data_IF_413741426283
#
_entry.id   IF_413741426283
#
_cell.length_a   1.000
_cell.length_b   1.000
_cell.length_c   1.000
_cell.angle_alpha   90.00
_cell.angle_beta   90.00
_cell.angle_gamma   90.00
#
_symmetry.space_group_name_H-M   'P 1'
#
loop_
_entity.id
_entity.type
_entity.pdbx_description
1 polymer ?
#
# COMPACT_ATOMS: atom_id res chain seq x y z
N UNK A 1 125.75 124.22 -47.73
CA UNK A 1 125.32 125.18 -47.19
C UNK A 1 124.84 125.26 -45.77
N UNK A 2 125.43 126.25 -44.85
CA UNK A 2 124.74 126.91 -43.80
C UNK A 2 123.48 126.93 -43.72
N UNK A 3 122.70 127.40 -42.44
CA UNK A 3 123.09 127.58 -41.33
C UNK A 3 121.84 126.88 -40.37
N UNK A 4 122.36 126.14 -38.78
CA UNK A 4 121.86 127.14 -37.98
C UNK A 4 121.19 127.78 -37.12
N UNK A 5 120.67 126.61 -35.94
CA UNK A 5 120.53 127.36 -35.08
C UNK A 5 119.68 126.12 -33.87
N UNK A 6 120.58 125.92 -32.48
CA UNK A 6 121.06 126.58 -31.71
C UNK A 6 120.79 126.17 -29.97
N UNK A 7 121.72 125.97 -29.25
CA UNK A 7 121.89 125.66 -28.08
C UNK A 7 121.50 124.39 -26.84
N UNK A 8 122.99 123.80 -27.32
CA UNK A 8 123.20 123.69 -25.77
C UNK A 8 122.13 122.85 -24.18
N UNK A 9 122.11 121.95 -23.61
CA UNK A 9 122.23 121.65 -22.34
C UNK A 9 123.19 120.19 -22.38
N UNK A 10 123.94 119.87 -21.76
CA UNK A 10 124.25 119.19 -20.26
C UNK A 10 124.02 118.06 -20.07
N UNK A 11 125.16 116.60 -20.02
CA UNK A 11 125.34 116.00 -19.85
C UNK A 11 124.42 115.00 -18.77
N UNK A 12 124.05 115.70 -18.12
CA UNK A 12 123.27 114.99 -16.53
C UNK A 12 121.57 115.10 -16.26
N UNK A 13 121.17 115.23 -17.79
CA UNK A 13 119.48 114.70 -17.63
C UNK A 13 119.25 113.46 -18.00
N UNK A 14 119.66 112.70 -18.51
CA UNK A 14 119.33 111.37 -18.98
C UNK A 14 119.78 110.80 -17.70
N UNK A 15 120.78 110.75 -17.39
CA UNK A 15 121.08 109.50 -16.21
C UNK A 15 119.67 109.75 -14.89
N UNK A 16 119.79 110.81 -14.64
CA UNK A 16 118.39 111.21 -13.60
C UNK A 16 117.35 110.41 -14.03
N UNK A 17 116.50 110.51 -15.20
CA UNK A 17 115.52 110.03 -16.17
C UNK A 17 116.04 108.52 -16.40
N UNK A 18 117.01 107.90 -16.56
CA UNK A 18 117.00 106.71 -16.86
C UNK A 18 117.11 105.84 -15.37
N UNK A 19 117.28 107.06 -14.26
CA UNK A 19 117.22 106.31 -12.58
C UNK A 19 116.21 106.45 -12.08
N UNK A 20 115.49 107.59 -12.38
CA UNK A 20 113.48 107.52 -12.75
C UNK A 20 112.77 106.22 -13.18
N UNK A 21 112.93 105.98 -14.29
CA UNK A 21 112.50 104.72 -14.92
C UNK A 21 112.55 103.67 -14.40
N UNK A 22 113.98 103.65 -14.18
CA UNK A 22 114.25 101.90 -13.10
C UNK A 22 113.95 102.05 -12.17
N UNK A 23 113.58 103.43 -11.25
CA UNK A 23 113.16 102.79 -9.69
C UNK A 23 111.67 102.44 -9.95
N UNK A 24 111.02 103.38 -10.97
CA UNK A 24 109.21 103.13 -11.29
C UNK A 24 109.40 101.71 -11.99
N UNK A 25 110.38 101.17 -12.90
CA UNK A 25 110.34 99.69 -13.75
C UNK A 25 110.47 98.69 -12.46
N UNK A 26 111.24 99.06 -10.96
CA UNK A 26 111.59 97.84 -10.35
C UNK A 26 110.27 98.29 -9.23
N UNK A 27 109.76 98.90 -8.90
CA UNK A 27 108.25 99.46 -8.64
C UNK A 27 107.23 98.53 -8.97
N UNK A 28 106.98 98.66 -10.36
CA UNK A 28 106.34 97.97 -11.37
C UNK A 28 106.46 96.73 -11.07
N UNK A 29 108.07 95.87 -11.04
CA UNK A 29 108.55 94.72 -11.01
C UNK A 29 107.81 93.90 -9.45
N UNK A 30 108.13 95.27 -8.74
CA UNK A 30 107.85 94.48 -7.15
C UNK A 30 105.86 94.38 -7.26
N UNK A 31 105.52 95.15 -7.58
CA UNK A 31 104.22 95.31 -7.87
C UNK A 31 103.86 94.34 -8.63
N UNK A 32 104.10 94.05 -9.76
CA UNK A 32 103.38 92.61 -10.32
C UNK A 32 104.12 91.25 -9.70
N UNK A 33 104.67 91.10 -9.10
CA UNK A 33 105.20 89.96 -7.94
C UNK A 33 104.95 89.98 -7.14
N UNK A 34 104.12 90.95 -6.23
CA UNK A 34 103.28 90.73 -5.40
C UNK A 34 101.90 90.51 -5.85
N UNK A 35 101.53 91.20 -6.85
CA UNK A 35 100.05 90.60 -7.42
C UNK A 35 99.76 88.95 -7.93
N UNK A 36 101.10 88.53 -8.83
CA UNK A 36 101.18 87.34 -8.86
C UNK A 36 101.29 86.64 -7.68
N UNK A 37 101.93 86.58 -6.16
CA UNK A 37 102.01 86.17 -5.22
C UNK A 37 100.39 86.39 -4.75
N UNK A 38 99.53 87.09 -4.59
CA UNK A 38 98.16 87.43 -4.20
C UNK A 38 97.66 86.11 -4.82
N UNK A 39 97.66 86.71 -6.34
CA UNK A 39 96.82 85.19 -7.06
C UNK A 39 97.20 84.23 -6.84
N UNK A 40 98.52 83.82 -6.52
CA UNK A 40 98.64 81.84 -6.08
C UNK A 40 98.06 81.74 -4.99
N UNK A 41 98.18 82.83 -4.20
CA UNK A 41 97.50 82.57 -2.56
C UNK A 41 95.99 82.60 -2.63
N UNK A 42 95.36 83.46 -3.39
CA UNK A 42 93.73 83.49 -3.88
C UNK A 42 93.32 82.21 -4.44
N UNK A 43 94.14 81.57 -5.76
CA UNK A 43 94.10 80.13 -6.33
C UNK A 43 94.17 79.15 -5.46
N UNK A 44 95.32 78.94 -4.78
CA UNK A 44 95.38 78.02 -3.07
C UNK A 44 93.88 78.27 -2.29
N UNK A 45 93.39 79.27 -1.61
CA UNK A 45 92.62 78.85 -0.84
C UNK A 45 91.63 79.05 -1.58
N UNK A 46 90.98 79.59 -2.90
CA UNK A 46 90.17 78.84 -3.52
C UNK A 46 89.94 76.87 -3.74
N UNK A 47 91.43 76.63 -4.39
CA UNK A 47 91.26 74.96 -4.20
C UNK A 47 90.52 74.70 -2.96
N UNK A 48 91.42 75.23 -1.85
CA UNK A 48 91.22 74.50 -0.49
C UNK A 48 89.65 74.27 -0.14
N UNK A 49 89.08 75.32 -0.43
CA UNK A 49 87.29 75.82 -0.31
C UNK A 49 86.35 74.73 -0.81
N UNK A 50 87.34 74.92 -2.45
CA UNK A 50 86.51 73.88 -3.25
C UNK A 50 86.69 72.06 -2.58
N UNK A 51 87.57 72.57 -2.29
CA UNK A 51 88.15 70.74 -2.06
C UNK A 51 87.27 70.27 -0.69
N UNK A 52 87.22 71.18 -0.08
CA UNK A 52 86.07 71.29 1.60
C UNK A 52 85.06 71.09 0.99
N UNK A 53 84.31 71.81 0.25
CA UNK A 53 82.95 71.83 -0.70
C UNK A 53 82.84 70.24 -1.27
N UNK A 54 83.48 69.81 -1.86
CA UNK A 54 83.45 68.47 -2.43
C UNK A 54 84.06 67.19 -1.83
N UNK A 55 84.72 67.69 -0.32
CA UNK A 55 84.34 66.40 0.99
C UNK A 55 82.88 66.08 1.23
N UNK A 56 82.66 67.26 1.77
CA UNK A 56 81.01 67.45 2.62
C UNK A 56 80.07 66.98 1.20
N UNK A 57 80.47 67.18 0.33
CA UNK A 57 78.97 66.60 -1.08
C UNK A 57 79.47 65.60 -1.00
N UNK A 58 80.57 65.20 -0.94
CA UNK A 58 80.29 63.16 -1.18
C UNK A 58 80.30 62.46 0.01
N UNK A 59 80.03 62.86 0.98
CA UNK A 59 79.71 62.35 3.01
C UNK A 59 78.26 62.46 2.49
N UNK A 60 77.71 63.83 2.47
CA UNK A 60 76.30 63.49 2.27
C UNK A 60 75.94 62.69 1.25
N UNK A 61 76.03 62.67 0.23
CA UNK A 61 75.57 61.89 -0.60
C UNK A 61 76.61 60.01 -1.38
N UNK A 62 77.00 59.90 0.27
CA UNK A 62 77.48 58.51 -0.21
C UNK A 62 76.98 57.50 -0.66
N UNK A 63 75.38 57.32 -0.47
CA UNK A 63 74.51 56.96 -0.91
C UNK A 63 73.64 57.10 -2.27
N UNK A 64 74.09 58.08 -2.99
CA UNK A 64 73.60 58.74 -3.77
C UNK A 64 74.04 58.94 -5.29
N UNK A 65 74.54 58.21 -5.73
CA UNK A 65 75.83 57.82 -6.71
C UNK A 65 74.96 59.02 -7.67
N UNK A 66 73.68 59.02 -8.20
CA UNK A 66 73.28 60.34 -9.72
C UNK A 66 73.36 61.39 -9.18
N UNK A 67 73.31 61.64 -7.71
CA UNK A 67 72.87 62.90 -7.21
C UNK A 67 74.34 63.74 -7.07
N UNK A 68 74.87 62.89 -6.42
CA UNK A 68 76.48 62.89 -6.50
C UNK A 68 77.57 62.72 -7.56
N UNK A 69 76.98 62.31 -8.99
CA UNK A 69 77.59 63.36 -10.15
C UNK A 69 77.28 64.45 -10.58
N UNK A 70 75.90 65.03 -10.33
CA UNK A 70 75.20 66.42 -10.74
C UNK A 70 76.18 67.48 -9.76
N UNK A 71 76.69 67.11 -8.87
CA UNK A 71 77.11 68.27 -7.94
C UNK A 71 78.88 68.28 -7.90
N UNK A 72 79.42 67.32 -9.02
CA UNK A 72 80.80 67.34 -8.85
C UNK A 72 81.32 68.86 -9.41
N UNK A 73 82.47 69.48 -9.03
CA UNK A 73 82.65 70.76 -9.53
C UNK A 73 82.01 72.41 -8.70
N UNK A 74 81.00 71.52 -7.87
CA UNK A 74 79.80 72.73 -7.64
C UNK A 74 79.99 73.08 -6.33
N UNK A 75 79.97 74.41 -5.98
CA UNK A 75 79.97 74.73 -4.37
C UNK A 75 79.15 73.73 -4.05
N UNK A 76 78.94 74.06 -2.61
CA UNK A 76 77.68 73.07 -1.40
C UNK A 76 76.96 74.40 -1.81
N UNK A 77 76.51 75.51 -1.56
CA UNK A 77 75.51 76.25 -1.69
C UNK A 77 75.17 75.73 -2.99
N UNK A 78 75.47 75.83 -4.11
CA UNK A 78 75.20 75.87 -5.73
C UNK A 78 74.43 74.71 -5.32
N UNK A 79 74.70 73.58 -5.07
CA UNK A 79 74.20 71.92 -4.91
C UNK A 79 72.83 72.13 -3.91
N UNK A 80 72.86 73.10 -2.58
CA UNK A 80 71.59 73.42 -1.73
C UNK A 80 70.76 74.07 -2.89
N UNK A 81 70.85 74.87 -3.65
CA UNK A 81 69.61 75.45 -4.62
C UNK A 81 69.09 74.25 -5.16
N UNK A 82 70.38 73.79 -6.23
CA UNK A 82 69.13 72.63 -7.02
C UNK A 82 68.45 71.58 -6.14
N UNK A 83 69.49 70.92 -4.66
CA UNK A 83 67.97 70.24 -4.06
C UNK A 83 66.97 70.49 -3.93
N UNK A 84 66.72 72.09 -3.48
CA UNK A 84 65.52 72.85 -3.33
C UNK A 84 64.72 72.96 -4.54
N UNK A 85 65.30 73.12 -5.61
CA UNK A 85 64.39 73.20 -7.03
C UNK A 85 63.69 71.87 -6.96
N UNK A 86 64.55 70.99 -7.03
CA UNK A 86 64.54 69.49 -7.48
C UNK A 86 63.22 69.07 -6.21
N UNK A 87 63.32 69.58 -4.99
CA UNK A 87 62.64 68.91 -3.96
C UNK A 87 61.02 69.86 -4.15
N UNK A 88 61.36 71.38 -4.61
CA UNK A 88 60.06 72.39 -5.81
C UNK A 88 59.25 71.16 -6.24
N UNK A 89 59.79 70.52 -7.38
CA UNK A 89 59.57 70.08 -8.53
C UNK A 89 58.93 68.96 -8.27
N UNK A 90 59.29 68.25 -6.79
CA UNK A 90 58.94 66.82 -6.64
C UNK A 90 57.16 66.86 -5.51
N UNK A 91 57.84 67.75 -4.73
CA UNK A 91 56.46 68.70 -4.67
C UNK A 91 55.23 68.85 -5.14
N UNK A 92 55.72 69.60 -6.11
CA UNK A 92 54.82 70.59 -7.41
C UNK A 92 54.16 69.14 -7.68
N UNK A 93 54.85 68.09 -8.48
CA UNK A 93 54.08 67.27 -8.89
C UNK A 93 53.47 66.01 -7.84
N UNK A 94 53.78 65.90 -6.70
CA UNK A 94 52.93 65.06 -5.83
C UNK A 94 51.36 66.09 -5.18
N UNK A 95 52.04 67.04 -5.29
CA UNK A 95 50.79 68.44 -5.42
C UNK A 95 49.34 67.57 -6.44
N UNK A 96 50.16 67.38 -7.79
CA UNK A 96 49.61 67.76 -9.07
C UNK A 96 48.75 66.24 -8.84
N UNK A 97 49.50 64.82 -8.52
CA UNK A 97 49.06 63.51 -8.05
C UNK A 97 48.13 63.49 -6.68
N UNK A 98 48.22 64.30 -5.96
CA UNK A 98 47.20 64.20 -5.02
C UNK A 98 45.69 64.87 -5.49
N UNK A 99 45.75 66.17 -6.23
CA UNK A 99 44.66 66.79 -6.89
C UNK A 99 44.23 65.53 -7.92
N UNK A 100 44.92 65.26 -8.61
CA UNK A 100 44.24 63.75 -9.56
C UNK A 100 43.72 62.18 -9.33
N UNK A 101 44.21 62.52 -7.39
CA UNK A 101 44.25 61.30 -7.00
C UNK A 101 42.68 62.22 -6.21
N UNK A 102 42.16 62.92 -5.50
CA UNK A 102 41.42 63.39 -5.20
C UNK A 102 40.32 63.17 -6.40
N UNK A 103 40.62 63.62 -6.86
CA UNK A 103 38.95 64.06 -7.92
C UNK A 103 38.44 62.63 -8.69
N UNK A 104 39.66 61.64 -8.54
CA UNK A 104 39.62 60.04 -8.82
C UNK A 104 38.10 60.32 -7.63
N UNK A 105 38.52 60.29 -6.19
CA UNK A 105 38.14 59.47 -5.70
C UNK A 105 36.32 60.60 -5.42
N UNK A 106 36.55 61.31 -5.73
CA UNK A 106 35.19 62.25 -5.65
C UNK A 106 34.61 61.49 -6.94
N UNK A 107 35.03 61.14 -8.17
CA UNK A 107 34.36 60.42 -9.27
C UNK A 107 33.60 59.78 -8.55
N UNK A 108 34.50 58.25 -7.77
CA UNK A 108 34.18 56.90 -7.38
C UNK A 108 33.10 57.24 -6.45
N UNK A 109 33.10 58.17 -5.79
CA UNK A 109 32.13 58.32 -4.89
C UNK A 109 30.54 58.64 -5.52
N UNK A 110 30.65 59.28 -6.42
CA UNK A 110 29.61 60.19 -7.76
C UNK A 110 28.93 58.64 -7.84
N UNK A 111 29.81 58.00 -8.41
CA UNK A 111 29.71 56.56 -9.24
C UNK A 111 28.82 55.64 -8.79
N UNK A 112 29.53 55.52 -6.96
CA UNK A 112 28.84 54.41 -6.16
C UNK A 112 27.55 55.14 -5.49
N UNK A 113 27.39 56.72 -5.53
CA UNK A 113 26.13 56.89 -5.34
C UNK A 113 25.15 57.00 -6.22
N UNK A 114 25.40 56.60 -7.55
CA UNK A 114 24.87 56.43 -8.94
C UNK A 114 24.30 54.93 -9.21
N UNK A 115 25.26 54.05 -8.37
CA UNK A 115 24.94 52.80 -7.97
C UNK A 115 24.20 52.82 -7.26
N UNK A 116 24.08 52.86 -5.95
CA UNK A 116 23.22 52.69 -5.19
C UNK A 116 21.65 53.25 -5.27
N UNK A 117 21.89 54.74 -6.10
CA UNK A 117 20.59 54.87 -6.48
C UNK A 117 19.74 54.07 -7.39
N UNK A 118 20.88 53.63 -8.61
CA UNK A 118 19.90 52.82 -9.21
C UNK A 118 19.59 51.43 -8.83
N UNK A 119 20.01 51.27 -8.03
CA UNK A 119 19.92 49.76 -7.15
C UNK A 119 18.58 49.88 -6.09
N UNK A 120 18.88 51.06 -5.41
CA UNK A 120 17.52 51.69 -4.92
C UNK A 120 16.19 51.57 -5.88
N UNK A 121 16.53 52.30 -7.48
CA UNK A 121 15.05 52.33 -8.01
C UNK A 121 15.50 51.68 -8.35
N UNK A 122 15.76 50.07 -8.58
CA UNK A 122 15.24 48.95 -9.60
C UNK A 122 14.77 48.11 -8.28
N UNK A 123 15.18 48.27 -7.19
CA UNK A 123 14.34 47.57 -5.75
C UNK A 123 12.76 48.22 -5.91
N UNK A 124 12.82 49.36 -6.01
CA UNK A 124 11.59 50.51 -5.62
C UNK A 124 10.66 50.17 -7.38
N UNK A 125 10.95 50.01 -8.45
CA UNK A 125 10.40 49.48 -9.27
C UNK A 125 10.09 48.14 -9.11
N UNK A 126 10.65 47.24 -8.68
CA UNK A 126 11.04 45.55 -8.93
C UNK A 126 9.18 45.85 -7.58
N UNK A 127 9.27 46.43 -6.46
CA UNK A 127 8.05 46.57 -5.68
C UNK A 127 6.85 47.50 -5.69
N UNK A 128 7.18 48.24 -7.00
CA UNK A 128 5.86 49.04 -7.43
C UNK A 128 5.14 48.00 -8.72
N UNK A 129 6.21 47.25 -9.33
CA UNK A 129 5.64 46.02 -10.12
C UNK A 129 5.29 45.04 -9.86
N UNK A 130 5.36 44.55 -8.48
CA UNK A 130 4.79 43.75 -7.54
C UNK A 130 3.33 43.90 -7.45
N UNK A 131 3.19 45.45 -7.60
CA UNK A 131 1.68 45.82 -7.85
C UNK A 131 1.42 46.63 -9.34
N UNK A 132 1.19 45.79 -10.52
CA UNK A 132 0.20 46.00 -11.29
C UNK A 132 1.30 46.36 -12.63
N UNK A 133 1.91 45.35 -13.02
CA UNK A 133 2.14 45.65 -14.55
C UNK A 133 0.12 44.88 -14.89
N UNK A 134 -0.30 45.50 -15.93
CA UNK A 134 -1.75 45.45 -16.51
C UNK A 134 -1.67 43.54 -17.02
N UNK A 135 0.12 43.73 -18.13
CA UNK A 135 -0.06 42.23 -18.30
C UNK A 135 0.54 41.19 -17.14
N UNK A 136 0.66 41.48 -15.99
CA UNK A 136 1.00 40.81 -15.52
C UNK A 136 -0.24 39.87 -14.34
N UNK A 137 -1.27 41.05 -14.33
CA UNK A 137 -2.30 41.10 -14.09
C UNK A 137 -3.42 40.33 -14.92
N UNK A 138 -3.04 40.74 -16.16
CA UNK A 138 -4.12 39.72 -17.54
C UNK A 138 -3.13 38.64 -17.65
N UNK A 139 -1.92 38.43 -17.27
CA UNK A 139 -1.11 36.60 -16.94
C UNK A 139 -2.04 36.05 -16.37
N UNK A 140 -2.04 36.10 -15.17
CA UNK A 140 -3.11 35.39 -14.09
C UNK A 140 -4.11 35.18 -13.88
N UNK A 141 -5.04 36.34 -14.95
CA UNK A 141 -5.97 36.12 -15.15
C UNK A 141 -6.40 34.86 -16.68
N UNK A 142 -5.54 34.89 -17.46
CA UNK A 142 -5.46 33.79 -18.40
C UNK A 142 -5.40 32.35 -17.70
N UNK A 143 -3.92 32.38 -16.72
CA UNK A 143 -3.46 31.19 -15.87
C UNK A 143 -4.81 30.28 -15.37
N UNK A 144 -5.12 31.59 -14.50
CA UNK A 144 -6.69 31.19 -13.65
C UNK A 144 -7.86 30.38 -14.70
N UNK A 145 -8.04 30.92 -15.73
CA UNK A 145 -9.15 30.46 -17.01
C UNK A 145 -8.80 29.50 -17.58
N UNK A 146 -7.85 29.31 -17.54
CA UNK A 146 -6.92 28.22 -18.40
C UNK A 146 -7.22 26.83 -16.95
N UNK A 147 -6.50 27.27 -16.13
CA UNK A 147 -6.63 26.08 -15.00
C UNK A 147 -8.27 25.47 -14.80
N UNK A 148 -9.09 26.36 -15.25
CA UNK A 148 -10.55 26.52 -14.54
C UNK A 148 -10.90 25.38 -16.12
N UNK A 149 -10.22 25.72 -17.33
CA UNK A 149 -10.98 24.62 -18.34
C UNK A 149 -10.05 23.64 -18.53
N UNK A 150 -8.88 23.37 -18.06
CA UNK A 150 -8.35 22.09 -17.88
C UNK A 150 -9.42 21.46 -16.53
N UNK A 151 -10.01 21.90 -15.54
CA UNK A 151 -10.55 21.20 -14.21
C UNK A 151 -11.73 21.06 -15.08
N UNK A 152 -12.65 21.62 -16.12
CA UNK A 152 -13.73 20.94 -16.80
C UNK A 152 -13.30 19.78 -17.76
N UNK A 153 -11.96 20.46 -18.46
CA UNK A 153 -11.97 18.72 -19.31
C UNK A 153 -11.77 17.90 -18.83
N UNK A 154 -10.88 17.60 -17.93
CA UNK A 154 -10.97 16.58 -16.54
C UNK A 154 -12.18 15.89 -16.23
N UNK A 155 -12.98 16.83 -15.39
CA UNK A 155 -14.67 16.21 -15.48
C UNK A 155 -15.47 15.70 -16.66
N UNK A 156 -15.39 16.34 -17.96
CA UNK A 156 -16.09 15.82 -18.86
C UNK A 156 -15.21 14.78 -19.39
N UNK A 157 -13.69 13.72 -19.61
CA UNK A 157 -13.04 13.05 -19.34
C UNK A 157 -13.77 11.98 -18.11
N UNK A 158 -13.81 12.12 -17.08
CA UNK A 158 -14.48 11.24 -16.16
C UNK A 158 -15.84 10.63 -16.05
N UNK A 159 -16.51 12.03 -16.53
CA UNK A 159 -17.94 11.61 -16.96
C UNK A 159 -18.49 10.86 -18.22
N UNK A 160 -17.16 10.84 -19.36
CA UNK A 160 -17.20 10.37 -20.60
C UNK A 160 -17.06 8.73 -20.04
N UNK A 161 -15.91 8.73 -19.29
CA UNK A 161 -15.62 7.05 -19.17
C UNK A 161 -16.82 6.87 -18.41
N UNK A 162 -17.68 7.03 -17.39
CA UNK A 162 -18.97 6.70 -16.77
C UNK A 162 -19.50 6.14 -17.79
N UNK A 163 -19.86 7.14 -18.45
CA UNK A 163 -20.84 7.22 -19.81
C UNK A 163 -20.55 5.60 -20.40
N UNK A 164 -19.24 5.81 -20.72
CA UNK A 164 -19.15 4.66 -21.79
C UNK A 164 -18.96 3.16 -20.90
N UNK A 165 -18.41 3.11 -19.68
CA UNK A 165 -18.43 2.44 -18.70
C UNK A 165 -20.51 1.60 -18.65
N UNK A 166 -21.03 2.59 -18.84
CA UNK A 166 -22.45 1.83 -18.42
C UNK A 166 -23.13 1.58 -19.45
N UNK A 167 -22.95 2.19 -20.78
CA UNK A 167 -22.56 1.53 -22.32
C UNK A 167 -22.43 0.68 -22.10
N UNK A 168 -21.09 -0.22 -21.95
CA UNK A 168 -20.82 -1.19 -22.31
C UNK A 168 -21.54 -2.35 -21.30
N UNK A 169 -21.82 -2.07 -20.44
CA UNK A 169 -22.65 -3.08 -19.24
C UNK A 169 -24.27 -3.14 -19.65
N UNK A 170 -24.61 -1.87 -19.84
CA UNK A 170 -26.18 -2.19 -21.20
C UNK A 170 -26.03 -3.02 -22.27
N UNK A 171 -24.99 -2.74 -23.09
CA UNK A 171 -24.47 -3.98 -24.21
C UNK A 171 -24.67 -5.47 -23.71
N UNK A 172 -23.55 -5.14 -22.50
CA UNK A 172 -23.62 -6.77 -22.16
C UNK A 172 -24.85 -7.61 -21.69
N UNK A 173 -25.17 -6.46 -20.87
CA UNK A 173 -27.39 -6.99 -20.19
C UNK A 173 -27.58 -7.17 -21.35
N UNK A 174 -27.91 -6.41 -22.35
CA UNK A 174 -28.89 -6.88 -23.43
C UNK A 174 -28.47 -7.81 -24.61
N UNK A 175 -27.00 -8.53 -24.14
CA UNK A 175 -26.78 -9.85 -25.26
C UNK A 175 -27.58 -11.04 -24.39
N UNK A 176 -27.85 -10.82 -22.66
CA UNK A 176 -28.35 -11.47 -21.76
C UNK A 176 -29.75 -11.93 -21.84
N UNK A 177 -30.27 -11.00 -22.43
CA UNK A 177 -31.84 -11.21 -22.22
C UNK A 177 -32.65 -12.21 -23.21
N UNK A 178 -31.75 -12.14 -24.27
CA UNK A 178 -32.66 -13.48 -25.31
C UNK A 178 -32.38 -14.60 -24.19
N UNK A 179 -31.01 -14.99 -23.81
CA UNK A 179 -30.98 -16.68 -23.07
C UNK A 179 -32.07 -16.42 -22.14
N UNK A 180 -31.95 -15.35 -21.04
CA UNK A 180 -33.04 -15.01 -19.96
C UNK A 180 -35.14 -15.37 -20.77
N UNK A 181 -34.92 -14.75 -21.94
CA UNK A 181 -36.15 -15.19 -22.53
C UNK A 181 -36.17 -16.81 -22.40
N UNK A 182 -35.43 -17.49 -23.55
CA UNK A 182 -35.34 -18.72 -23.69
C UNK A 182 -35.74 -19.15 -22.70
N UNK A 183 -34.74 -19.12 -21.46
CA UNK A 183 -35.39 -19.76 -19.83
C UNK A 183 -36.01 -19.63 -19.90
N UNK A 184 -36.89 -18.75 -19.68
CA UNK A 184 -38.22 -18.36 -19.27
C UNK A 184 -39.45 -19.20 -20.24
N UNK A 185 -39.31 -19.17 -21.19
CA UNK A 185 -39.92 -20.03 -22.10
C UNK A 185 -40.18 -21.18 -22.26
N UNK A 186 -39.16 -21.73 -21.51
CA UNK A 186 -38.77 -23.10 -21.50
C UNK A 186 -39.46 -23.42 -20.44
N UNK A 187 -39.49 -22.81 -18.93
CA UNK A 187 -40.18 -23.03 -17.97
C UNK A 187 -41.58 -22.82 -18.01
N UNK A 188 -42.34 -21.72 -18.90
CA UNK A 188 -43.43 -22.11 -19.48
C UNK A 188 -44.03 -23.20 -20.15
N UNK A 189 -43.54 -23.70 -21.14
CA UNK A 189 -43.14 -25.10 -21.78
C UNK A 189 -43.56 -26.37 -20.84
N UNK A 190 -42.65 -26.28 -19.99
CA UNK A 190 -42.35 -27.22 -18.51
C UNK A 190 -43.81 -27.38 -18.11
N UNK A 191 -44.07 -26.36 -17.07
CA UNK A 191 -45.50 -25.91 -16.33
C UNK A 191 -46.53 -26.44 -17.35
N UNK A 192 -46.91 -25.80 -18.35
CA UNK A 192 -47.44 -26.20 -19.28
C UNK A 192 -48.14 -27.83 -19.18
N UNK A 193 -47.26 -28.25 -19.24
CA UNK A 193 -47.15 -29.71 -19.84
C UNK A 193 -47.49 -30.91 -18.53
N UNK A 194 -46.50 -29.95 -17.66
CA UNK A 194 -47.27 -30.66 -15.83
C UNK A 194 -48.62 -30.71 -15.85
N UNK A 195 -49.18 -29.47 -15.68
CA UNK A 195 -50.69 -28.94 -16.19
C UNK A 195 -51.45 -29.58 -16.93
N UNK A 196 -51.12 -30.20 -17.89
CA UNK A 196 -51.88 -30.99 -19.13
C UNK A 196 -52.29 -32.36 -18.66
N UNK A 197 -50.52 -33.02 -17.79
CA UNK A 197 -50.79 -34.15 -17.57
C UNK A 197 -51.14 -34.22 -15.95
N UNK A 198 -51.42 -33.44 -15.30
CA UNK A 198 -52.06 -33.20 -14.19
C UNK A 198 -53.64 -33.35 -14.39
N UNK A 199 -53.74 -32.31 -15.47
CA UNK A 199 -55.61 -32.39 -15.65
C UNK A 199 -55.73 -34.11 -16.28
N UNK A 200 -54.73 -34.62 -17.09
CA UNK A 200 -55.32 -35.68 -17.74
C UNK A 200 -55.35 -36.74 -16.43
N UNK A 201 -54.45 -37.23 -15.02
CA UNK A 201 -54.50 -37.69 -13.82
C UNK A 201 -56.02 -37.70 -13.41
N UNK A 202 -56.19 -35.97 -13.15
CA UNK A 202 -57.96 -35.82 -12.51
C UNK A 202 -58.79 -36.34 -13.86
N UNK A 203 -59.43 -36.22 -14.47
CA UNK A 203 -60.68 -36.81 -15.49
C UNK A 203 -60.32 -38.06 -15.46
N UNK A 204 -58.51 -38.68 -15.27
CA UNK A 204 -58.86 -40.28 -15.42
C UNK A 204 -59.09 -40.98 -13.78
N UNK A 205 -58.65 -39.98 -12.45
CA UNK A 205 -59.46 -40.24 -11.33
C UNK A 205 -60.64 -39.89 -11.12
N UNK A 206 -61.79 -39.21 -11.83
CA UNK A 206 -62.88 -38.63 -12.17
C UNK A 206 -63.74 -39.79 -12.72
N UNK A 207 -63.24 -40.43 -13.71
CA UNK A 207 -63.53 -41.70 -14.35
C UNK A 207 -63.94 -42.84 -13.58
N UNK A 208 -62.54 -43.60 -12.87
CA UNK A 208 -61.93 -43.92 -12.17
C UNK A 208 -63.34 -44.05 -10.69
N UNK A 209 -63.59 -43.10 -10.20
CA UNK A 209 -64.50 -42.77 -9.43
C UNK A 209 -65.94 -42.97 -9.93
N UNK A 210 -66.59 -42.29 -11.34
CA UNK A 210 -67.35 -42.79 -11.95
C UNK A 210 -67.71 -44.03 -11.49
N UNK A 211 -66.68 -44.85 -12.82
CA UNK A 211 -66.84 -46.12 -12.45
C UNK A 211 -66.99 -47.39 -10.94
N UNK A 212 -66.28 -46.86 -10.28
CA UNK A 212 -66.29 -47.16 -9.03
C UNK A 212 -67.90 -47.34 -8.32
N UNK A 213 -68.39 -45.80 -8.30
CA UNK A 213 -69.49 -45.52 -8.00
C UNK A 213 -70.72 -46.34 -8.75
N UNK A 214 -70.38 -46.84 -10.58
CA UNK A 214 -71.41 -47.49 -10.70
C UNK A 214 -71.38 -49.36 -10.59
N UNK A 215 -70.50 -49.30 -10.43
CA UNK A 215 -70.20 -50.73 -9.73
C UNK A 215 -70.83 -51.19 -8.19
N UNK A 216 -70.52 -50.16 -7.69
CA UNK A 216 -70.82 -50.28 -6.42
C UNK A 216 -72.50 -50.28 -6.38
N UNK A 217 -72.95 -49.28 -7.22
CA UNK A 217 -74.38 -49.21 -7.59
C UNK A 217 -74.85 -50.42 -7.79
N UNK A 218 -74.34 -50.97 -9.24
CA UNK A 218 -74.80 -52.48 -9.59
C UNK A 218 -74.64 -53.34 -8.46
N UNK A 219 -73.86 -53.45 -7.93
CA UNK A 219 -73.34 -54.37 -6.39
C UNK A 219 -74.75 -53.91 -5.56
N UNK A 220 -74.90 -53.12 -5.17
CA UNK A 220 -76.17 -52.39 -4.11
C UNK A 220 -77.51 -52.85 -4.96
N UNK A 221 -77.74 -52.75 -5.96
CA UNK A 221 -79.15 -53.30 -7.32
C UNK A 221 -79.09 -54.22 -7.16
N UNK A 222 -77.59 -55.12 -7.06
CA UNK A 222 -78.35 -56.64 -6.78
C UNK A 222 -78.11 -57.55 -5.64
N UNK A 223 -78.27 -56.61 -4.48
CA UNK A 223 -78.36 -56.98 -3.15
C UNK A 223 -79.81 -56.27 -2.56
N UNK A 224 -80.02 -55.58 -3.49
CA UNK A 224 -81.69 -55.15 -3.03
C UNK A 224 -82.69 -55.74 -4.32
N UNK A 225 -82.24 -56.39 -5.21
CA UNK A 225 -83.35 -56.46 -5.94
C UNK A 225 -83.59 -58.02 -5.13
N UNK A 226 -85.16 -58.11 -4.46
CA UNK A 226 -85.62 -59.35 -3.81
C UNK A 226 -85.11 -60.18 -5.02
N UNK A 227 -84.33 -61.38 -4.86
CA UNK A 227 -83.82 -62.20 -5.20
C UNK A 227 -85.46 -63.00 -3.96
N UNK A 228 -86.44 -63.01 -4.73
CA UNK A 228 -87.93 -63.47 -4.72
C UNK A 228 -87.93 -65.32 -4.31
N UNK A 229 -86.52 -65.40 -3.65
CA UNK A 229 -86.62 -66.50 -2.82
C UNK A 229 -85.71 -66.46 -1.21
N UNK A 230 -85.24 -65.33 -1.39
CA UNK A 230 -84.02 -65.35 -0.01
C UNK A 230 -84.61 -64.69 1.36
N UNK A 231 -85.61 -63.38 1.27
CA UNK A 231 -85.85 -63.65 2.39
C UNK A 231 -87.08 -64.85 3.10
N UNK A 232 -88.04 -65.71 2.14
CA UNK A 232 -88.64 -66.57 2.26
C UNK A 232 -87.10 -67.71 3.06
N UNK A 233 -85.81 -67.60 2.04
CA UNK A 233 -85.12 -69.06 3.06
C UNK A 233 -84.53 -68.05 4.15
N UNK A 234 -84.42 -66.76 4.24
CA UNK A 234 -83.41 -66.30 5.39
C UNK A 234 -84.90 -66.43 6.63
N UNK A 235 -85.43 -66.22 6.51
CA UNK A 235 -87.41 -66.96 7.68
C UNK A 235 -87.18 -68.56 8.24
N UNK A 236 -87.09 -69.40 6.74
CA UNK A 236 -87.08 -70.39 7.11
C UNK A 236 -86.03 -70.96 7.53
N UNK A 237 -84.63 -70.30 7.28
CA UNK A 237 -83.39 -70.69 8.08
C UNK A 237 -83.34 -70.12 9.74
N UNK A 238 -83.89 -69.03 9.75
CA UNK A 238 -83.75 -68.78 10.94
C UNK A 238 -85.21 -69.13 11.85
N UNK A 239 -86.16 -69.92 11.27
CA UNK A 239 -87.29 -71.00 12.02
C UNK A 239 -86.45 -71.80 12.23
N UNK A 240 -85.89 -72.69 11.47
CA UNK A 240 -84.86 -73.58 11.39
C UNK A 240 -83.87 -73.79 12.33
N UNK A 241 -83.28 -72.14 12.23
CA UNK A 241 -82.36 -72.07 13.70
C UNK A 241 -82.64 -71.96 15.31
N UNK A 242 -83.99 -71.37 15.20
CA UNK A 242 -84.57 -71.12 15.96
C UNK A 242 -84.68 -72.89 16.88
N UNK A 243 -86.04 -73.39 15.85
CA UNK A 243 -86.10 -74.68 16.28
C UNK A 243 -84.86 -75.98 16.62
N UNK A 244 -83.79 -75.70 15.89
CA UNK A 244 -82.13 -76.16 16.36
C UNK A 244 -81.83 -75.47 17.77
N UNK A 245 -82.18 -74.64 18.04
CA UNK A 245 -81.60 -73.60 19.51
C UNK A 245 -82.77 -74.11 20.58
N UNK A 246 -84.00 -74.68 20.19
CA UNK A 246 -84.89 -74.92 21.13
C UNK A 246 -84.82 -76.35 21.26
N UNK A 247 -84.54 -77.12 20.20
CA UNK A 247 -84.22 -78.71 20.33
C UNK A 247 -83.09 -78.97 21.59
N UNK A 248 -82.22 -78.46 21.09
CA UNK A 248 -80.51 -77.87 22.35
C UNK A 248 -81.17 -77.79 23.04
N UNK A 249 -81.74 -76.48 23.80
CA UNK A 249 -82.35 -75.86 24.75
C UNK A 249 -82.86 -77.18 25.37
N UNK A 250 -83.91 -78.08 24.73
CA UNK A 250 -84.44 -79.33 25.46
C UNK A 250 -83.88 -80.52 26.10
N UNK A 251 -82.85 -80.84 24.77
CA UNK A 251 -82.00 -81.73 25.62
C UNK A 251 -81.22 -81.42 26.29
N UNK A 252 -80.76 -80.25 26.28
CA UNK A 252 -79.74 -79.55 27.54
C UNK A 252 -80.50 -79.60 28.75
N UNK A 253 -81.87 -79.66 29.29
CA UNK A 253 -82.70 -79.20 30.00
C UNK A 253 -82.85 -81.30 30.79
N UNK A 254 -82.92 -81.89 29.51
CA UNK A 254 -82.73 -83.14 29.85
C UNK A 254 -81.49 -83.93 30.47
N UNK A 255 -80.27 -83.52 29.90
CA UNK A 255 -79.01 -84.18 30.76
C UNK A 255 -78.82 -83.36 31.80
N UNK A 256 -79.38 -81.65 32.45
CA UNK A 256 -79.27 -81.09 33.36
C UNK A 256 -80.13 -81.62 34.44
N UNK A 257 -81.23 -82.45 34.00
CA UNK A 257 -82.30 -82.81 35.17
C UNK A 257 -81.72 -84.21 35.30
N UNK A 258 -81.00 -84.78 34.21
CA UNK A 258 -80.84 -86.36 34.62
C UNK A 258 -78.69 -86.45 35.26
N UNK A 259 -78.49 -85.43 35.30
CA UNK A 259 -77.31 -85.44 35.96
C UNK A 259 -77.22 -84.38 37.35
N UNK A 260 -78.71 -83.91 37.45
CA UNK A 260 -79.33 -83.86 38.41
C UNK A 260 -78.12 -82.10 39.01
N UNK A 261 -77.85 -81.76 37.99
CA UNK A 261 -76.82 -80.34 38.11
C UNK A 261 -77.94 -79.19 38.07
N UNK A 262 -77.49 -78.08 38.61
CA UNK A 262 -78.47 -76.86 39.20
C UNK A 262 -77.37 -75.62 37.65
N UNK A 263 -76.47 -76.17 37.12
CA UNK A 263 -75.49 -74.90 36.11
C UNK A 263 -75.04 -76.20 35.25
N UNK A 264 -75.06 -75.21 33.63
CA UNK A 264 -74.08 -75.82 32.81
C UNK A 264 -72.65 -75.99 32.69
N UNK A 265 -71.95 -75.40 33.79
CA UNK A 265 -71.03 -75.45 34.48
C UNK A 265 -70.64 -76.36 35.34
N UNK A 266 -71.76 -76.86 35.95
CA UNK A 266 -71.91 -78.40 36.79
C UNK A 266 -72.08 -79.14 36.08
N UNK A 267 -72.37 -79.56 34.90
CA UNK A 267 -73.03 -80.37 34.08
C UNK A 267 -72.20 -80.91 33.42
N UNK A 268 -70.59 -79.90 32.57
CA UNK A 268 -69.55 -80.07 32.78
C UNK A 268 -68.39 -80.35 33.06
N UNK A 269 -68.33 -80.15 34.25
CA UNK A 269 -67.65 -80.63 35.66
C UNK A 269 -67.76 -82.09 36.09
N UNK A 270 -69.01 -82.22 36.27
CA UNK A 270 -69.60 -83.56 36.32
C UNK A 270 -68.87 -84.48 35.09
N UNK A 271 -69.11 -84.49 34.12
CA UNK A 271 -68.75 -84.94 33.32
C UNK A 271 -67.18 -85.28 33.32
N UNK A 272 -66.38 -83.90 33.25
CA UNK A 272 -64.71 -84.25 32.96
C UNK A 272 -64.80 -85.12 34.02
N UNK A 273 -65.02 -85.13 35.27
CA UNK A 273 -64.12 -85.62 36.56
C UNK A 273 -64.91 -87.44 36.26
N UNK A 274 -65.91 -87.64 35.39
CA UNK A 274 -66.53 -88.74 35.32
C UNK A 274 -65.47 -89.38 34.39
N UNK A 275 -64.79 -88.56 33.35
CA UNK A 275 -63.93 -89.33 32.43
C UNK A 275 -62.67 -89.39 33.51
N UNK A 276 -61.92 -89.05 34.24
CA UNK A 276 -60.80 -89.70 35.12
C UNK A 276 -61.38 -90.80 35.86
N UNK A 277 -62.93 -91.26 36.17
CA UNK A 277 -63.43 -92.26 37.06
C UNK A 277 -63.49 -93.30 36.11
N UNK A 278 -63.99 -93.04 35.18
CA UNK A 278 -64.23 -93.76 34.15
C UNK A 278 -62.74 -95.11 33.52
N UNK A 279 -62.21 -93.76 33.31
CA UNK A 279 -60.51 -94.55 32.71
C UNK A 279 -59.91 -94.85 34.46
N UNK A 280 -59.90 -94.50 35.42
CA UNK A 280 -59.53 -95.69 36.50
C UNK A 280 -60.17 -96.56 36.98
N UNK A 281 -61.79 -97.08 36.64
CA UNK A 281 -62.24 -97.69 36.36
C UNK A 281 -62.13 -99.22 35.30
N UNK A 282 -61.41 -98.77 34.40
CA UNK A 282 -61.29 -99.67 33.00
C UNK A 282 -60.11 -100.38 33.37
N UNK A 283 -58.51 -99.60 33.67
CA UNK A 283 -57.83 -99.72 34.33
C UNK A 283 -57.83 -100.92 35.36
N UNK A 284 -58.14 -100.61 36.68
CA UNK A 284 -58.83 -101.50 37.51
C UNK A 284 -59.03 -102.96 37.31
N UNK A 285 -60.07 -102.64 35.99
CA UNK A 285 -60.65 -103.80 35.02
C UNK A 285 -60.14 -104.38 34.11
N UNK A 286 -59.03 -103.50 33.66
CA UNK A 286 -58.14 -104.68 33.05
C UNK A 286 -56.42 -105.55 33.56
N UNK A 287 -56.45 -104.95 35.18
CA UNK A 287 -55.44 -104.98 36.30
C UNK A 287 -56.50 -106.54 36.21
N UNK A 288 -57.60 -106.12 36.78
CA UNK A 288 -58.19 -107.70 37.50
C UNK A 288 -58.42 -108.62 36.86
N UNK A 289 -58.67 -108.51 35.03
CA UNK A 289 -58.40 -109.25 34.02
C UNK A 289 -57.12 -110.13 33.80
N UNK A 290 -56.05 -108.89 34.17
CA UNK A 290 -54.63 -109.59 33.70
C UNK A 290 -54.35 -110.80 35.01
N UNK A 291 -54.69 -110.03 35.92
CA UNK A 291 -54.71 -111.37 37.04
C UNK A 291 -55.23 -112.67 37.44
N UNK A 292 -56.98 -112.43 36.86
CA UNK A 292 -57.38 -113.46 36.85
C UNK A 292 -56.59 -114.31 35.87
N UNK A 293 -56.28 -113.73 34.68
CA UNK A 293 -55.33 -114.93 33.26
C UNK A 293 -54.36 -115.09 33.89
N UNK A 294 -53.43 -114.71 34.91
CA UNK A 294 -52.00 -115.08 35.32
C UNK A 294 -52.47 -116.65 36.28
N UNK A 295 -53.76 -116.04 37.22
CA UNK A 295 -54.47 -117.36 37.96
C UNK A 295 -54.80 -118.74 37.41
N UNK A 296 -55.20 -118.37 36.44
CA UNK A 296 -55.57 -119.88 35.26
C UNK A 296 -54.75 -120.14 34.67
N UNK A 297 -53.41 -119.32 33.95
CA UNK A 297 -52.33 -120.19 34.02
C UNK A 297 -51.55 -120.81 34.68
N UNK A 298 -51.26 -120.26 35.77
CA UNK A 298 -50.86 -121.01 36.86
C UNK A 298 -51.74 -122.72 37.51
N UNK A 299 -52.75 -121.82 37.25
CA UNK A 299 -53.66 -123.18 37.92
C UNK A 299 -53.86 -124.52 36.34
N UNK A 300 -53.58 -123.77 35.55
CA UNK A 300 -53.35 -124.79 33.87
C UNK A 300 -51.88 -125.32 34.07
N UNK A 301 -50.74 -124.62 34.61
CA UNK A 301 -49.62 -125.60 34.69
C UNK A 301 -49.36 -126.21 35.66
N UNK A 302 -50.15 -125.69 37.07
CA UNK A 302 -50.12 -127.05 38.42
C UNK A 302 -50.98 -128.17 38.11
N UNK A 303 -52.05 -127.80 36.93
CA UNK A 303 -52.92 -129.28 36.45
C UNK A 303 -51.93 -130.00 35.61
N UNK A 304 -51.20 -129.61 34.66
CA UNK A 304 -50.48 -130.39 33.95
C UNK A 304 -49.26 -130.92 34.65
N UNK A 305 -48.36 -130.43 35.65
CA UNK A 305 -47.82 -130.68 36.19
C UNK A 305 -48.11 -131.63 37.43
N UNK A 306 -49.33 -131.67 38.30
CA UNK A 306 -50.41 -132.33 38.51
C UNK A 306 -50.88 -133.62 37.52
N UNK A 307 -50.99 -133.64 36.49
CA UNK A 307 -51.34 -135.11 35.38
C UNK A 307 -49.78 -135.47 35.24
N UNK A 308 -48.88 -134.62 34.83
CA UNK A 308 -47.28 -135.51 34.85
C UNK A 308 -46.88 -135.89 36.03
N UNK A 309 -47.29 -135.66 37.50
CA UNK A 309 -46.90 -136.61 38.50
C UNK A 309 -47.71 -137.32 38.77
N UNK A 310 -49.02 -137.81 38.32
CA UNK A 310 -49.96 -138.60 38.50
C UNK A 310 -49.99 -139.72 37.73
N UNK A 311 -49.16 -139.46 36.48
CA UNK A 311 -48.67 -140.51 35.38
C UNK A 311 -47.37 -141.27 35.37
N UNK A 312 -46.60 -139.95 35.89
CA UNK A 312 -45.02 -140.43 36.50
C UNK A 312 -45.00 -141.58 37.80
N UNK A 313 -45.88 -141.04 38.45
CA UNK A 313 -46.22 -142.06 39.45
C UNK A 313 -46.37 -143.50 39.06
N UNK A 314 -47.46 -144.04 38.03
CA UNK A 314 -47.92 -145.38 37.76
C UNK A 314 -46.81 -145.84 36.85
N UNK A 315 -45.86 -145.17 36.58
CA UNK A 315 -44.65 -145.48 35.38
C UNK A 315 -43.46 -146.13 36.87
N UNK A 316 -43.58 -146.14 37.79
CA UNK A 316 -42.69 -146.62 38.90
C UNK A 316 -43.10 -147.45 40.21
N UNK A 317 -44.40 -148.22 39.90
CA UNK A 317 -45.11 -149.10 40.02
C UNK A 317 -45.54 -150.22 39.49
N UNK A 318 -45.05 -150.59 38.00
CA UNK A 318 -44.75 -151.77 37.59
C UNK A 318 -43.37 -151.81 37.03
N UNK A 319 -42.43 -152.16 38.08
CA UNK A 319 -41.44 -152.64 37.69
C UNK A 319 -41.13 -153.08 39.26
#
# INVERSE_FOLDING_TARGET
>A
MMPSNGRMRQPGSQEAFTEQVDLQTDKNKRKIAQLQKDNKDQRRKLKELLEGDEKVLNDAFAGRKGERAAFKNKSGYAAIQLTDEQLGDLKNKLNSSRHENAAKQKQLEELQTRYDQLVKDTDEAMRTDAGESETAAHLRQLENRLDKAELKCTEAVTIQRTYNQIKSHLIEESLTYTNRLDAMEQQIRKTQAELLEVQRIATEAELAQKNAKNELKKSEDKLQRPTSPQEDLKDRLSEQDQSKIDMYNEAFSRIKEATGASTMQEVVERFSSQDETTAHLEKMKQEAEQHTAKLREEKSRLSKEFEEMKYSGEAKTSA
#
